data_IF_084295266627
#
_entry.id   IF_084295266627
#
_cell.length_a   1.000
_cell.length_b   1.000
_cell.length_c   1.000
_cell.angle_alpha   90.00
_cell.angle_beta   90.00
_cell.angle_gamma   90.00
#
_symmetry.space_group_name_H-M   'P 1'
#
loop_
_entity.id
_entity.type
_entity.pdbx_description
1 polymer ?
#
# COMPACT_ATOMS: atom_id res chain seq x y z
N UNK A 1 -13.64 12.61 -9.10
CA UNK A 1 -14.35 12.98 -7.92
C UNK A 1 -16.36 12.54 -8.37
N UNK A 2 -16.63 12.71 -9.63
CA UNK A 2 -17.59 12.98 -10.10
C UNK A 2 -18.15 11.65 -10.45
N UNK A 3 -17.69 9.98 -10.62
CA UNK A 3 -18.27 9.40 -10.52
C UNK A 3 -18.83 8.75 -9.68
N UNK A 4 -17.86 9.16 -8.14
CA UNK A 4 -18.22 8.46 -6.99
C UNK A 4 -19.83 9.84 -6.32
N UNK A 5 -19.61 10.67 -6.48
CA UNK A 5 -20.94 11.80 -6.32
C UNK A 5 -22.08 11.18 -7.25
N UNK A 6 -22.03 11.10 -8.49
CA UNK A 6 -23.15 10.38 -9.05
C UNK A 6 -23.86 9.45 -8.88
N UNK A 7 -22.92 8.24 -8.73
CA UNK A 7 -23.34 7.43 -7.97
C UNK A 7 -24.55 7.08 -6.70
N UNK A 8 -23.71 8.18 -5.72
CA UNK A 8 -24.05 8.62 -4.34
C UNK A 8 -25.55 9.67 -4.78
N UNK A 9 -26.15 10.48 -6.02
CA UNK A 9 -27.14 10.79 -5.82
C UNK A 9 -28.19 9.99 -6.42
N UNK A 10 -27.17 8.65 -7.67
CA UNK A 10 -28.55 7.82 -7.61
C UNK A 10 -29.17 7.36 -6.56
N UNK A 11 -28.20 6.61 -5.65
CA UNK A 11 -28.26 6.17 -4.88
C UNK A 11 -29.65 6.66 -3.50
N UNK A 12 -29.20 7.99 -3.56
CA UNK A 12 -29.93 8.87 -2.13
C UNK A 12 -31.74 8.91 -3.23
N UNK A 13 -31.45 9.14 -4.71
CA UNK A 13 -32.73 9.32 -5.34
C UNK A 13 -34.02 8.15 -4.78
N UNK A 14 -33.54 6.97 -4.67
CA UNK A 14 -34.69 6.20 -3.85
C UNK A 14 -35.25 5.25 -4.98
N UNK A 15 -34.86 5.32 -6.36
CA UNK A 15 -35.52 4.98 -7.79
C UNK A 15 -34.80 3.42 -8.18
N UNK A 16 -34.14 3.40 -7.45
CA UNK A 16 -33.33 1.98 -8.58
C UNK A 16 -33.81 0.93 -7.49
N UNK A 17 -33.63 -0.37 -8.43
CA UNK A 17 -34.34 -1.34 -7.87
C UNK A 17 -33.27 -1.96 -7.30
N UNK A 18 -33.13 -3.37 -6.00
CA UNK A 18 -32.49 -3.58 -5.02
C UNK A 18 -30.90 -3.74 -5.59
N UNK A 19 -31.08 -4.92 -6.93
CA UNK A 19 -30.29 -5.48 -7.80
C UNK A 19 -29.27 -4.43 -7.89
N UNK A 20 -29.81 -3.35 -8.59
CA UNK A 20 -28.74 -1.62 -9.40
C UNK A 20 -28.44 -1.23 -7.30
N UNK A 21 -28.79 -1.50 -6.78
CA UNK A 21 -28.16 -0.55 -5.70
C UNK A 21 -27.47 -1.30 -5.36
N UNK A 22 -27.19 -2.99 -4.86
CA UNK A 22 -26.04 -3.15 -4.69
C UNK A 22 -25.06 -3.40 -5.72
N UNK A 23 -25.23 -3.66 -7.16
CA UNK A 23 -23.89 -2.79 -7.95
C UNK A 23 -23.23 -1.67 -8.01
N UNK A 24 -23.95 -0.74 -7.28
CA UNK A 24 -23.59 0.98 -7.66
C UNK A 24 -22.92 0.88 -6.30
N UNK A 25 -23.31 0.07 -5.25
CA UNK A 25 -22.93 0.47 -3.72
C UNK A 25 -21.37 -0.34 -4.19
N UNK A 26 -21.30 -1.30 -4.48
CA UNK A 26 -19.80 -2.22 -4.79
C UNK A 26 -18.97 -1.45 -5.87
N UNK A 27 -19.67 -0.50 -6.70
CA UNK A 27 -18.58 0.47 -7.48
C UNK A 27 -18.36 1.76 -6.66
N UNK A 28 -19.13 2.38 -5.74
CA UNK A 28 -18.69 3.13 -4.84
C UNK A 28 -18.01 3.01 -4.05
N UNK A 29 -17.57 1.33 -3.17
CA UNK A 29 -16.77 1.10 -2.63
C UNK A 29 -15.30 0.94 -3.45
N UNK A 30 -15.08 0.23 -4.00
CA UNK A 30 -14.19 0.18 -5.06
C UNK A 30 -13.41 1.99 -5.27
N UNK A 31 -14.20 2.88 -5.56
CA UNK A 31 -13.99 4.52 -5.77
C UNK A 31 -13.66 4.89 -4.47
N UNK A 32 -14.28 4.44 -3.50
CA UNK A 32 -13.67 4.96 -2.19
C UNK A 32 -12.32 4.02 -1.99
N UNK A 33 -12.34 2.80 -1.88
CA UNK A 33 -10.66 2.59 -1.86
C UNK A 33 -9.26 3.16 -2.78
N UNK A 34 -10.11 3.49 -4.21
CA UNK A 34 -8.69 3.83 -4.88
C UNK A 34 -8.27 5.50 -4.28
N UNK A 35 -9.53 6.48 -3.94
CA UNK A 35 -9.06 7.20 -3.21
C UNK A 35 -8.45 7.52 -1.90
N UNK A 36 -8.42 6.63 -1.29
CA UNK A 36 -7.67 6.32 0.09
C UNK A 36 -6.53 5.95 -0.58
N UNK A 37 -6.12 5.13 -1.36
CA UNK A 37 -4.59 4.79 -1.78
C UNK A 37 -3.96 5.82 -2.28
N UNK A 38 -4.77 6.75 -3.04
CA UNK A 38 -4.00 7.94 -4.11
C UNK A 38 -3.69 9.13 -2.57
N UNK A 39 -4.71 9.45 -1.52
CA UNK A 39 -4.64 10.17 -0.45
C UNK A 39 -3.44 9.46 0.79
N UNK A 40 -3.11 8.59 0.62
CA UNK A 40 -2.35 7.81 1.20
C UNK A 40 -0.17 7.57 0.55
N UNK A 41 -0.72 7.78 -0.82
CA UNK A 41 0.35 8.20 -1.72
C UNK A 41 0.81 9.44 -1.77
N UNK A 42 0.22 10.23 -1.96
CA UNK A 42 -0.24 12.09 -1.92
C UNK A 42 0.60 12.29 -0.02
N UNK A 43 0.28 11.53 0.60
CA UNK A 43 0.95 11.74 2.47
C UNK A 43 2.01 11.32 2.25
N UNK A 44 2.45 10.23 1.45
CA UNK A 44 3.49 9.42 1.54
C UNK A 44 4.90 10.24 0.78
N UNK A 45 3.95 11.01 -0.37
CA UNK A 45 5.01 11.76 -0.94
C UNK A 45 5.02 13.46 -0.59
N UNK A 46 4.64 14.07 0.45
CA UNK A 46 4.66 15.31 1.15
C UNK A 46 5.32 14.41 2.13
N UNK A 47 5.43 13.41 3.08
CA UNK A 47 6.16 13.05 3.94
C UNK A 47 8.04 13.46 3.78
N UNK A 48 7.79 12.49 2.49
CA UNK A 48 9.64 12.47 1.61
C UNK A 48 9.81 13.52 1.67
N UNK A 49 9.20 14.68 0.38
CA UNK A 49 9.75 16.30 0.34
C UNK A 49 10.30 16.96 1.90
N UNK A 50 8.89 16.56 3.05
CA UNK A 50 9.05 17.12 3.83
C UNK A 50 10.40 16.75 4.97
N UNK A 51 10.72 15.90 4.79
CA UNK A 51 11.76 15.15 5.66
C UNK A 51 13.34 15.93 4.37
N UNK A 52 13.00 15.84 3.27
CA UNK A 52 14.21 16.31 2.57
C UNK A 52 14.39 17.76 2.62
N UNK A 53 13.40 18.69 2.73
CA UNK A 53 13.19 19.94 3.01
C UNK A 53 14.20 20.15 4.59
N UNK A 54 13.65 19.50 5.63
CA UNK A 54 14.36 19.70 6.12
C UNK A 54 15.88 19.00 6.76
N UNK A 55 16.18 18.44 5.73
CA UNK A 55 18.14 18.15 5.59
C UNK A 55 18.36 16.92 6.10
N UNK A 56 16.98 15.82 6.22
CA UNK A 56 17.57 14.62 7.25
C UNK A 56 17.48 13.12 5.95
N UNK A 57 18.27 12.94 5.78
CA UNK A 57 18.48 11.48 5.16
C UNK A 57 17.48 10.59 4.65
N UNK A 58 16.78 10.39 3.74
CA UNK A 58 16.07 9.45 3.62
C UNK A 58 16.65 8.25 2.64
N UNK A 59 17.45 7.22 3.57
CA UNK A 59 17.53 6.10 2.74
C UNK A 59 16.32 5.42 2.68
N UNK A 60 15.95 4.92 1.43
CA UNK A 60 14.81 4.26 1.38
C UNK A 60 16.08 2.73 0.46
N UNK A 61 16.28 1.80 1.57
CA UNK A 61 16.38 -0.12 1.59
C UNK A 61 15.55 0.06 0.24
N UNK A 62 16.48 0.02 -1.37
CA UNK A 62 15.47 -1.18 -2.27
C UNK A 62 15.68 -2.33 -2.39
N UNK A 63 14.46 -3.30 -1.80
CA UNK A 63 14.60 -4.50 -1.98
C UNK A 63 14.07 -4.63 -3.31
N UNK A 64 15.02 -5.19 -4.30
CA UNK A 64 14.37 -5.73 -5.33
C UNK A 64 13.38 -7.17 -5.64
N UNK A 65 12.33 -6.78 -6.12
CA UNK A 65 11.28 -7.76 -5.79
C UNK A 65 11.96 -9.45 -6.37
N UNK A 66 12.40 -10.15 -5.59
CA UNK A 66 12.30 -11.32 -6.63
C UNK A 66 11.08 -12.50 -6.43
N UNK A 67 10.41 -12.58 -7.82
CA UNK A 67 9.79 -13.53 -7.89
C UNK A 67 10.18 -14.98 -7.90
N UNK A 68 9.74 -15.59 -7.16
CA UNK A 68 9.66 -17.63 -7.13
C UNK A 68 11.26 -18.29 -6.94
N UNK A 69 11.29 -19.60 -6.53
CA UNK A 69 12.65 -19.85 -6.33
C UNK A 69 12.92 -21.33 -7.19
N UNK A 70 13.90 -20.76 -8.41
CA UNK A 70 14.51 -22.16 -9.27
C UNK A 70 16.02 -21.84 -9.31
N UNK A 71 16.83 -22.76 -8.42
CA UNK A 71 18.51 -22.73 -9.41
C UNK A 71 19.49 -22.26 -8.08
N UNK A 72 19.82 -23.14 -7.02
CA UNK A 72 21.18 -23.14 -7.00
C UNK A 72 22.11 -22.71 -6.94
N UNK A 73 23.00 -22.45 -5.28
CA UNK A 73 24.64 -22.93 -4.90
C UNK A 73 25.68 -22.54 -5.47
N UNK A 74 26.09 -21.67 -4.27
CA UNK A 74 27.26 -21.46 -4.32
C UNK A 74 27.80 -20.65 -2.56
N UNK A 75 27.76 -21.16 -1.71
CA UNK A 75 29.07 -21.66 -0.90
C UNK A 75 29.81 -20.13 -0.71
N UNK A 76 30.41 -19.59 0.02
CA UNK A 76 31.68 -19.34 0.62
C UNK A 76 31.36 -18.20 2.37
N UNK A 77 32.42 -18.60 3.29
CA UNK A 77 32.35 -18.05 4.42
C UNK A 77 32.61 -16.91 5.27
N UNK A 78 32.37 -15.93 5.52
CA UNK A 78 33.14 -15.39 7.37
C UNK A 78 32.16 -14.99 8.34
N UNK A 79 32.73 -15.39 9.09
CA UNK A 79 33.12 -15.37 10.36
C UNK A 79 32.63 -14.13 11.32
N UNK A 80 31.77 -13.85 12.56
CA UNK A 80 32.41 -13.48 13.32
C UNK A 80 31.50 -14.02 14.45
N UNK A 81 32.06 -14.30 15.43
CA UNK A 81 32.16 -14.82 17.15
C UNK A 81 30.96 -14.55 17.61
N UNK A 82 30.82 -15.34 18.33
CA UNK A 82 30.09 -15.22 20.13
C UNK A 82 29.15 -14.98 20.49
N UNK A 83 28.07 -15.81 20.67
CA UNK A 83 27.99 -15.68 22.61
C UNK A 83 26.88 -17.34 22.65
N UNK A 84 26.88 -18.10 22.72
CA UNK A 84 26.50 -19.00 23.77
C UNK A 84 27.16 -19.59 24.45
N UNK A 85 26.81 -18.93 25.89
CA UNK A 85 26.39 -20.40 26.55
C UNK A 85 25.85 -19.42 28.06
N UNK A 86 24.19 -19.44 27.64
CA UNK A 86 23.51 -19.25 29.58
C UNK A 86 23.26 -20.53 29.60
N UNK A 87 24.40 -21.05 30.63
CA UNK A 87 23.76 -22.16 31.30
C UNK A 87 23.23 -21.40 32.56
N UNK A 88 22.13 -21.94 32.74
CA UNK A 88 20.91 -21.76 34.05
C UNK A 88 20.01 -21.84 33.58
#
# INVERSE_FOLDING_TARGET
MDRLEKIVEQMESGKLPLEDLIVRYEEGMNLVKICQERLANAEQKIEIIARNSAGKTVVKDFEPTQESPAAAKAVDQSESTNDEIKLF
#
